data_IF_872786144519
#
_entry.id   IF_872786144519
#
_cell.length_a   1.000
_cell.length_b   1.000
_cell.length_c   1.000
_cell.angle_alpha   90.00
_cell.angle_beta   90.00
_cell.angle_gamma   90.00
#
_symmetry.space_group_name_H-M   'P 1'
#
loop_
_entity.id
_entity.type
_entity.pdbx_description
1 polymer ?
#
# COMPACT_ATOMS: atom_id res chain seq x y z
N UNK A 1 -4.16 33.55 -7.46
CA UNK A 1 -3.01 32.44 -6.44
C UNK A 1 -1.47 33.93 -7.15
N UNK A 2 -0.88 34.42 -6.50
CA UNK A 2 0.03 35.52 -7.01
C UNK A 2 1.50 34.67 -6.98
N UNK A 3 1.89 34.88 -8.08
CA UNK A 3 3.37 34.14 -8.72
C UNK A 3 3.87 33.90 -7.16
N UNK A 4 4.33 35.12 -6.34
CA UNK A 4 4.85 34.86 -4.77
C UNK A 4 4.59 33.04 -3.93
N UNK A 5 3.51 33.08 -4.22
CA UNK A 5 2.66 32.38 -3.30
C UNK A 5 3.42 30.74 -3.71
N UNK A 6 3.05 30.73 -5.71
CA UNK A 6 3.67 29.53 -6.24
C UNK A 6 5.44 29.21 -5.99
N UNK A 7 5.70 30.12 -5.89
CA UNK A 7 7.56 30.15 -5.70
C UNK A 7 7.67 29.44 -4.27
N UNK A 8 6.92 30.04 -3.13
CA UNK A 8 6.67 29.84 -2.32
C UNK A 8 6.48 28.53 -1.78
N UNK A 9 5.50 28.27 -2.84
CA UNK A 9 4.72 26.81 -2.47
C UNK A 9 5.86 25.49 -2.90
N UNK A 10 6.45 25.94 -4.24
CA UNK A 10 7.37 25.13 -4.57
C UNK A 10 8.82 25.22 -4.15
N UNK A 11 8.85 25.87 -3.34
CA UNK A 11 10.41 25.93 -2.22
C UNK A 11 10.24 25.37 -1.27
N UNK A 12 8.95 25.52 -0.29
CA UNK A 12 8.25 24.60 0.52
C UNK A 12 8.52 23.12 0.61
N UNK A 13 7.91 22.73 -0.86
CA UNK A 13 7.64 21.22 -0.80
C UNK A 13 8.87 20.93 -1.24
N UNK A 14 10.15 21.46 -1.97
CA UNK A 14 11.22 21.14 -2.30
C UNK A 14 12.04 20.74 -0.74
N UNK A 15 12.49 22.15 -0.01
CA UNK A 15 12.90 21.45 1.23
C UNK A 15 12.01 20.45 1.94
N UNK A 16 10.62 19.88 2.01
CA UNK A 16 10.42 18.95 2.68
C UNK A 16 10.28 17.60 2.35
N UNK A 17 10.80 17.62 0.67
CA UNK A 17 10.95 16.50 -0.46
C UNK A 17 12.46 16.06 0.49
N UNK A 18 13.45 17.21 0.21
CA UNK A 18 14.58 16.80 0.80
C UNK A 18 15.03 16.32 2.16
N UNK A 19 14.25 16.85 3.02
CA UNK A 19 14.27 16.63 4.35
C UNK A 19 13.75 15.23 4.87
N UNK A 20 12.33 14.78 3.91
CA UNK A 20 11.91 13.72 4.01
C UNK A 20 12.16 12.01 3.32
N UNK A 21 12.66 13.23 2.07
CA UNK A 21 13.39 11.64 1.02
C UNK A 21 14.64 11.48 1.42
N UNK A 22 15.26 13.24 1.16
CA UNK A 22 16.36 13.01 1.27
C UNK A 22 17.50 13.04 2.15
N UNK A 23 16.81 13.03 3.30
CA UNK A 23 17.54 12.43 4.44
C UNK A 23 18.75 11.64 4.77
N UNK A 24 18.12 10.62 4.03
CA UNK A 24 18.79 9.32 3.80
C UNK A 24 19.85 9.11 3.24
N UNK A 25 19.67 10.22 1.93
CA UNK A 25 20.83 10.71 0.92
C UNK A 25 22.05 11.43 1.56
N UNK A 26 21.00 12.71 2.06
CA UNK A 26 22.24 13.51 2.62
C UNK A 26 22.85 12.98 3.95
N UNK A 27 22.28 11.77 4.97
CA UNK A 27 22.77 12.17 6.05
C UNK A 27 23.93 10.70 5.87
N UNK A 28 23.97 10.25 4.44
CA UNK A 28 24.66 9.01 3.91
C UNK A 28 26.32 8.63 4.15
N UNK A 29 27.05 9.84 4.45
CA UNK A 29 28.41 9.86 4.94
C UNK A 29 28.43 9.78 6.38
N UNK A 30 27.48 9.94 7.29
CA UNK A 30 27.88 10.30 8.61
C UNK A 30 26.84 8.84 9.68
N UNK A 31 26.06 8.27 8.85
CA UNK A 31 25.57 7.08 9.46
C UNK A 31 25.57 5.78 8.72
N UNK A 32 26.43 5.10 9.03
CA UNK A 32 26.55 3.73 8.49
C UNK A 32 25.29 2.87 9.11
N UNK A 33 24.50 2.80 8.69
CA UNK A 33 22.84 2.55 9.10
C UNK A 33 23.21 0.72 9.51
N UNK A 34 22.96 0.67 10.81
CA UNK A 34 23.14 -1.08 11.03
C UNK A 34 22.36 -1.75 9.77
N UNK A 35 23.37 -3.00 9.59
CA UNK A 35 22.12 -3.82 8.92
C UNK A 35 21.00 -4.61 9.50
N UNK A 36 20.70 -4.19 10.38
CA UNK A 36 19.08 -4.53 11.01
C UNK A 36 18.23 -3.35 10.42
N UNK A 37 18.26 -2.38 10.34
CA UNK A 37 17.67 -1.35 10.36
C UNK A 37 17.46 -1.19 8.63
N UNK A 38 18.47 -1.62 8.12
CA UNK A 38 18.81 -1.48 6.58
C UNK A 38 17.99 -2.97 6.13
N UNK A 39 17.69 -4.05 6.42
CA UNK A 39 17.02 -4.81 6.26
C UNK A 39 14.97 -5.06 7.09
N UNK A 40 14.96 -4.24 7.91
CA UNK A 40 14.07 -3.81 8.61
C UNK A 40 13.02 -2.97 7.60
N UNK A 41 13.96 -2.13 6.88
CA UNK A 41 13.56 -0.79 5.75
C UNK A 41 12.86 -1.28 4.48
N UNK A 42 13.75 -2.57 4.16
CA UNK A 42 13.46 -3.72 2.67
C UNK A 42 12.06 -4.03 2.88
N UNK A 43 10.94 -4.38 4.06
CA UNK A 43 10.02 -5.16 4.80
C UNK A 43 8.88 -4.07 4.56
N UNK A 44 9.17 -2.51 4.81
CA UNK A 44 8.40 -1.70 5.67
C UNK A 44 7.54 -0.80 4.19
N UNK A 45 8.13 -1.57 2.89
CA UNK A 45 6.89 -1.17 1.97
C UNK A 45 6.11 -2.08 1.45
N UNK A 46 6.42 -3.37 1.24
CA UNK A 46 5.52 -4.47 1.90
C UNK A 46 4.14 -4.41 2.95
N UNK A 47 5.00 -4.21 4.05
CA UNK A 47 4.25 -4.11 5.50
C UNK A 47 2.82 -2.99 5.80
N UNK A 48 3.57 -1.52 4.80
CA UNK A 48 2.35 -0.77 4.54
C UNK A 48 1.59 -1.06 3.51
N UNK A 49 1.60 -1.81 2.41
CA UNK A 49 0.68 -1.83 1.77
C UNK A 49 -0.69 -3.04 2.26
N UNK A 50 0.46 -3.99 2.80
CA UNK A 50 -0.27 -5.13 3.55
C UNK A 50 -1.67 -3.88 4.71
N UNK A 51 -0.72 -3.20 5.74
CA UNK A 51 -1.82 -2.07 6.27
C UNK A 51 -3.13 -1.80 6.19
N UNK A 52 -2.96 -1.47 4.35
CA UNK A 52 -3.68 -0.55 3.85
C UNK A 52 -4.98 -1.36 3.18
N UNK A 53 -4.51 -2.25 2.51
CA UNK A 53 -5.18 -3.59 2.37
C UNK A 53 -6.58 -4.08 3.01
N UNK A 54 -5.65 -4.60 4.49
CA UNK A 54 -6.25 -5.59 5.40
C UNK A 54 -7.58 -4.76 6.01
N UNK A 55 -7.63 -3.43 6.25
CA UNK A 55 -8.70 -2.61 6.50
C UNK A 55 -9.86 -2.43 5.26
N UNK A 56 -8.90 -2.24 4.28
CA UNK A 56 -10.09 -1.97 2.92
C UNK A 56 -10.83 -3.46 2.30
N UNK A 57 -10.27 -4.38 3.20
CA UNK A 57 -10.78 -6.20 3.09
C UNK A 57 -11.74 -6.31 4.19
N UNK A 58 -11.69 -5.77 5.67
CA UNK A 58 -12.28 -6.25 6.64
C UNK A 58 -13.57 -5.13 6.91
N UNK A 59 -13.59 -3.95 6.83
CA UNK A 59 -14.47 -2.63 7.01
C UNK A 59 -14.38 -2.39 5.98
N UNK A 60 -16.31 -2.83 5.88
CA UNK A 60 -17.61 -2.27 5.11
C UNK A 60 -18.37 -1.53 5.60
N UNK A 61 -18.97 -0.35 4.94
CA UNK A 61 -19.71 0.78 5.89
C UNK A 61 -19.42 0.81 7.30
N UNK A 62 -18.01 1.11 7.81
CA UNK A 62 -17.57 1.15 8.82
C UNK A 62 -17.96 0.38 10.19
N UNK A 63 -18.15 -0.53 9.48
CA UNK A 63 -18.19 -2.13 10.46
C UNK A 63 -17.63 -3.03 10.08
N UNK A 64 -16.89 -3.66 11.32
CA UNK A 64 -15.97 -4.57 11.05
C UNK A 64 -17.01 -5.68 10.72
N UNK A 65 -17.51 -6.25 9.82
CA UNK A 65 -17.92 -7.33 9.10
C UNK A 65 -16.86 -8.46 8.71
N UNK A 66 -16.18 -9.25 9.99
CA UNK A 66 -15.68 -10.74 9.43
C UNK A 66 -16.98 -11.47 9.09
N UNK A 67 -17.84 -11.39 8.11
CA UNK A 67 -18.58 -12.55 8.27
C UNK A 67 -17.88 -13.14 6.72
N UNK A 68 -18.06 -14.68 6.59
CA UNK A 68 -18.29 -15.26 5.48
C UNK A 68 -19.12 -14.54 4.10
N UNK A 69 -20.51 -13.59 4.92
CA UNK A 69 -21.27 -13.15 3.66
C UNK A 69 -20.86 -11.97 2.92
N UNK A 70 -18.63 -11.53 3.34
CA UNK A 70 -18.52 -9.86 3.36
C UNK A 70 -17.77 -10.34 1.86
N UNK A 71 -18.46 -9.85 0.70
CA UNK A 71 -17.36 -10.13 -0.84
C UNK A 71 -16.16 -10.05 -0.73
N UNK A 72 -15.75 -8.82 -0.31
CA UNK A 72 -14.36 -7.66 -0.25
C UNK A 72 -13.58 -9.73 0.39
N UNK A 73 -13.60 -9.68 1.31
CA UNK A 73 -12.96 -10.23 2.34
C UNK A 73 -12.67 -11.68 1.43
N UNK A 74 -13.76 -12.46 1.28
CA UNK A 74 -13.54 -13.81 0.07
C UNK A 74 -12.71 -13.32 -1.21
N UNK A 75 -13.14 -12.16 -2.00
CA UNK A 75 -12.23 -12.03 -2.90
C UNK A 75 -10.77 -12.14 -2.61
N UNK A 76 -10.34 -11.05 -1.61
CA UNK A 76 -8.73 -11.18 -1.35
C UNK A 76 -8.50 -12.21 -0.82
N UNK A 77 -9.10 -13.05 -0.57
CA UNK A 77 -8.92 -14.75 -0.07
C UNK A 77 -8.22 -15.47 -1.20
N UNK A 78 -9.15 -15.43 -2.82
CA UNK A 78 -9.35 -16.23 -3.63
C UNK A 78 -8.24 -15.07 -4.71
N UNK A 79 -7.93 -13.98 -4.47
CA UNK A 79 -6.60 -13.27 -4.98
C UNK A 79 -5.37 -13.84 -4.63
N UNK A 80 -5.32 -14.25 -3.11
CA UNK A 80 -3.40 -14.73 -2.47
C UNK A 80 -4.00 -16.13 -2.84
N UNK A 81 -5.15 -17.03 -2.62
CA UNK A 81 -5.02 -18.31 -2.96
C UNK A 81 -4.46 -18.79 -4.45
N UNK A 82 -4.87 -17.50 -5.81
CA UNK A 82 -4.44 -17.58 -6.85
C UNK A 82 -2.86 -17.32 -7.26
N UNK A 83 -2.48 -15.99 -6.12
CA UNK A 83 -1.06 -15.78 -6.62
C UNK A 83 -0.45 -16.97 -6.09
N UNK A 84 -0.25 -17.43 -4.81
CA UNK A 84 0.12 -18.55 -4.37
C UNK A 84 0.36 -20.03 -5.34
N UNK A 85 -1.12 -20.17 -6.33
CA UNK A 85 -0.51 -21.12 -6.73
C UNK A 85 0.09 -20.65 -8.26
N UNK A 86 -0.19 -19.43 -8.83
CA UNK A 86 0.29 -19.34 -10.42
C UNK A 86 1.44 -18.38 -10.21
N UNK A 87 1.86 -17.50 -9.30
CA UNK A 87 3.10 -16.81 -9.25
C UNK A 87 2.82 -15.76 -10.25
N UNK A 88 1.30 -15.30 -10.72
CA UNK A 88 1.43 -14.63 -12.19
C UNK A 88 0.33 -13.30 -12.20
N UNK A 89 0.85 -12.10 -11.98
CA UNK A 89 0.50 -10.81 -11.32
C UNK A 89 -0.94 -10.63 -12.56
N UNK A 90 -1.00 -10.46 -13.32
CA UNK A 90 -2.00 -10.42 -13.83
C UNK A 90 -2.96 -11.21 -13.69
N UNK A 91 -2.82 -12.58 -13.47
CA UNK A 91 -3.51 -13.51 -13.45
C UNK A 91 -4.44 -12.86 -11.84
N UNK A 92 -3.31 -12.80 -10.76
CA UNK A 92 -4.23 -12.42 -9.99
C UNK A 92 -5.12 -11.43 -10.00
N UNK A 93 -4.71 -10.32 -10.78
CA UNK A 93 -5.60 -9.37 -10.88
C UNK A 93 -7.04 -9.49 -11.70
N UNK A 94 -6.72 -10.46 -12.30
CA UNK A 94 -8.26 -10.77 -13.36
C UNK A 94 -9.15 -11.81 -12.15
N UNK A 95 -8.46 -12.72 -11.44
CA UNK A 95 -9.39 -13.70 -10.81
C UNK A 95 -9.89 -12.53 -9.37
N UNK A 96 -9.15 -11.89 -9.28
CA UNK A 96 -9.42 -11.22 -8.28
C UNK A 96 -10.38 -10.14 -8.33
N UNK A 97 -10.50 -9.69 -9.61
CA UNK A 97 -11.56 -8.47 -10.20
C UNK A 97 -12.72 -9.61 -10.11
N UNK A 98 -12.88 -10.62 -11.11
CA UNK A 98 -13.89 -11.69 -11.28
C UNK A 98 -14.24 -12.37 -10.05
N UNK A 99 -13.89 -12.75 -8.94
CA UNK A 99 -14.27 -13.66 -8.06
C UNK A 99 -15.31 -11.84 -7.15
N UNK A 100 -14.44 -10.81 -7.02
CA UNK A 100 -15.22 -9.50 -6.04
C UNK A 100 -16.66 -9.36 -6.90
N UNK A 101 -16.16 -9.50 -8.39
CA UNK A 101 -17.69 -9.17 -9.59
C UNK A 101 -18.47 -10.16 -8.96
N UNK A 102 -18.63 -11.37 -9.08
CA UNK A 102 -19.33 -12.36 -9.09
C UNK A 102 -19.82 -12.25 -7.53
N UNK A 103 -19.16 -11.85 -6.19
CA UNK A 103 -19.50 -12.11 -4.94
C UNK A 103 -20.05 -10.79 -4.60
N UNK A 104 -19.97 -9.77 -5.56
CA UNK A 104 -20.54 -8.88 -5.77
C UNK A 104 -22.48 -8.83 -6.24
N UNK A 105 -22.34 -9.38 -7.55
CA UNK A 105 -23.65 -9.64 -7.85
C UNK A 105 -24.64 -10.83 -7.52
N UNK A 106 -23.98 -12.09 -6.42
CA UNK A 106 -24.45 -12.53 -5.64
C UNK A 106 -25.20 -12.40 -4.70
N UNK A 107 -24.54 -11.37 -4.00
CA UNK A 107 -24.52 -11.06 -2.32
C UNK A 107 -24.84 -9.05 -2.38
#
# INVERSE_FOLDING_TARGET
MSDFDTWLAIGLLTLATLITRGSFFLLGHAVKMPAKVQHALRYAPAAALAAIVVPDLVLVNGAVQVSWMNPKLMAGIAATLFFLYKRHMLGTIIVGMAAYSLLRVIL
#
